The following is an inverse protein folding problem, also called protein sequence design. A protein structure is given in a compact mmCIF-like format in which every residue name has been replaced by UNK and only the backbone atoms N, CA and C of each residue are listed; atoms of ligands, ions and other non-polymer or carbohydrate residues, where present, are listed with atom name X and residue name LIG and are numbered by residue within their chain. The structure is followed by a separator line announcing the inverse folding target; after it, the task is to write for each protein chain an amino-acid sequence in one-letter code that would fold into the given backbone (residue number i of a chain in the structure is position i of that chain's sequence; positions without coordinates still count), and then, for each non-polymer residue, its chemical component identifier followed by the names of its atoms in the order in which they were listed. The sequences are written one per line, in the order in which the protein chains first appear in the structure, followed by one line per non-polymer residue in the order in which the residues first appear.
data_IF_866360525735
#
_entry.id   IF_866360525735
#
_cell.length_a   1.000
_cell.length_b   1.000
_cell.length_c   1.000
_cell.angle_alpha   90.00
_cell.angle_beta   90.00
_cell.angle_gamma   90.00
#
_symmetry.space_group_name_H-M   'P 1'
#
loop_
_entity.id
_entity.type
_entity.pdbx_description
1 polymer ?
#
# COMPACT_ATOMS: atom_id res chain seq x y z
N UNK A 1 4.74 -10.30 26.11
CA UNK A 1 3.00 -9.48 25.76
C UNK A 1 3.10 -9.73 24.28
N UNK A 2 2.33 -9.37 23.81
CA UNK A 2 2.09 -10.34 22.55
C UNK A 2 2.78 -9.10 21.44
N UNK A 3 3.32 -9.39 20.25
CA UNK A 3 3.91 -8.51 19.55
C UNK A 3 3.08 -7.06 18.80
N UNK A 4 3.03 -5.83 18.90
CA UNK A 4 2.31 -5.14 18.45
C UNK A 4 1.95 -5.51 16.85
N UNK A 5 0.45 -5.21 16.47
CA UNK A 5 0.05 -5.62 15.30
C UNK A 5 -0.33 -4.40 13.92
N UNK A 6 0.02 -5.27 12.50
CA UNK A 6 -0.31 -3.73 12.02
C UNK A 6 -1.34 -4.43 10.46
N UNK A 7 -2.82 -4.15 10.16
CA UNK A 7 -2.62 -4.50 9.03
C UNK A 7 -2.93 -3.31 8.43
N UNK A 8 -2.19 -3.79 7.41
CA UNK A 8 -2.29 -2.41 5.94
C UNK A 8 -2.92 -3.02 4.61
N UNK A 9 -3.77 -2.01 4.27
CA UNK A 9 -4.05 -1.95 3.51
C UNK A 9 -3.53 -1.42 1.91
N UNK A 10 -3.42 -1.46 1.17
CA UNK A 10 -2.83 -1.58 0.10
C UNK A 10 -3.45 -1.46 -1.29
N UNK A 11 -2.74 -0.35 -2.54
CA UNK A 11 -2.97 -0.46 -3.84
C UNK A 11 -1.85 0.30 -4.35
N UNK A 12 -1.22 -0.49 -5.55
CA UNK A 12 -0.34 -0.09 -6.31
C UNK A 12 -0.40 1.26 -6.68
N UNK A 13 -1.35 1.81 -6.92
CA UNK A 13 -2.05 3.23 -7.59
C UNK A 13 -1.80 4.50 -6.55
N UNK A 14 -1.68 4.11 -5.17
CA UNK A 14 -1.91 5.06 -4.16
C UNK A 14 -0.24 5.54 -4.07
N UNK A 15 0.25 6.98 -3.98
CA UNK A 15 1.64 7.53 -3.82
C UNK A 15 1.59 7.07 -2.12
N UNK A 16 1.14 7.66 -1.41
CA UNK A 16 0.64 7.71 -0.02
C UNK A 16 1.10 5.93 0.68
N UNK A 17 0.14 4.96 -0.45
CA UNK A 17 0.38 4.42 0.29
C UNK A 17 1.64 3.63 0.18
N UNK A 18 2.40 3.67 -0.97
CA UNK A 18 3.92 3.50 -1.29
C UNK A 18 4.67 3.87 0.03
N UNK A 19 4.35 5.25 0.43
CA UNK A 19 5.54 5.88 1.21
C UNK A 19 5.32 4.95 2.43
N UNK A 20 4.40 4.78 3.07
CA UNK A 20 3.64 4.29 4.27
C UNK A 20 4.14 2.89 3.97
N UNK A 21 4.02 1.81 2.82
CA UNK A 21 4.49 0.99 2.82
C UNK A 21 5.73 1.01 2.94
N UNK A 22 6.87 1.90 2.39
CA UNK A 22 8.12 1.70 2.49
C UNK A 22 8.58 2.07 4.27
N UNK A 23 7.80 2.75 4.98
CA UNK A 23 8.00 3.33 6.06
C UNK A 23 8.21 2.09 7.18
N UNK A 24 6.84 1.55 6.80
CA UNK A 24 6.49 -0.04 7.73
C UNK A 24 7.62 -1.18 7.30
N UNK A 25 8.40 -0.93 6.30
CA UNK A 25 9.64 -1.67 5.80
C UNK A 25 10.89 -1.76 5.76
N UNK A 26 11.14 -0.33 6.36
CA UNK A 26 12.44 -0.01 6.61
C UNK A 26 12.87 0.99 7.72
N UNK A 27 11.80 1.26 8.38
CA UNK A 27 11.78 2.50 9.81
C UNK A 27 12.10 1.44 10.70
N UNK A 28 13.42 1.83 11.72
CA UNK A 28 13.65 0.75 12.92
C UNK A 28 12.82 0.45 13.81
N UNK A 29 11.61 1.56 13.52
CA UNK A 29 10.43 1.19 15.06
C UNK A 29 10.00 0.60 14.23
N UNK A 30 9.30 0.34 13.28
CA UNK A 30 8.21 -0.90 13.05
C UNK A 30 8.49 -2.16 13.14
N UNK A 31 10.40 -2.40 13.13
CA UNK A 31 11.01 -3.67 13.08
C UNK A 31 10.26 -4.76 13.77
N UNK A 32 9.54 -4.59 15.47
CA UNK A 32 9.07 -5.60 15.49
C UNK A 32 7.03 -5.65 15.79
N UNK A 33 6.98 -5.12 14.72
CA UNK A 33 5.23 -5.24 14.19
C UNK A 33 5.39 -6.37 13.51
N UNK A 34 4.37 -7.40 13.71
CA UNK A 34 3.29 -8.19 13.04
C UNK A 34 2.89 -7.46 12.27
N UNK A 35 3.26 -7.38 10.82
CA UNK A 35 2.68 -6.43 9.96
C UNK A 35 1.69 -7.52 8.97
N UNK A 36 0.41 -7.31 8.61
CA UNK A 36 -0.39 -8.20 7.53
C UNK A 36 -0.72 -6.87 6.29
N UNK A 37 -0.50 -7.35 5.21
CA UNK A 37 -0.68 -6.89 3.62
C UNK A 37 -1.80 -7.29 3.48
N UNK A 38 -3.17 -6.41 3.38
CA UNK A 38 -4.39 -7.05 2.63
C UNK A 38 -4.32 -5.13 1.03
N UNK A 39 -3.95 -6.92 -0.25
CA UNK A 39 -4.76 -5.82 -1.77
C UNK A 39 -5.96 -5.76 -1.62
N UNK A 40 -6.26 -4.42 -1.95
CA UNK A 40 -7.94 -3.88 -2.00
C UNK A 40 -7.51 -3.09 -3.44
N UNK A 41 -8.65 -3.01 -3.67
CA UNK A 41 -8.89 -1.50 -5.27
C UNK A 41 -9.61 -0.54 -4.60
N UNK A 42 -8.75 0.58 -4.56
CA UNK A 42 -8.79 1.40 -4.16
C UNK A 42 -10.04 2.55 -4.93
N UNK A 43 -10.18 2.52 -6.34
CA UNK A 43 -11.62 3.00 -6.84
C UNK A 43 -12.75 2.45 -6.52
N UNK A 44 -12.55 0.96 -5.95
CA UNK A 44 -14.07 0.48 -5.13
C UNK A 44 -14.32 0.93 -3.73
N UNK A 45 -13.42 1.40 -3.77
CA UNK A 45 -13.33 1.74 -1.72
C UNK A 45 -13.95 3.56 -2.13
N UNK A 46 -13.40 4.29 -2.92
CA UNK A 46 -13.82 5.17 -3.17
C UNK A 46 -15.28 5.59 -3.34
N UNK A 47 -15.50 4.79 -4.55
CA UNK A 47 -16.97 4.48 -4.97
C UNK A 47 -17.81 4.47 -3.78
N UNK A 48 -18.13 3.19 -3.01
CA UNK A 48 -18.58 2.54 -2.35
C UNK A 48 -18.37 3.90 -1.30
N UNK A 49 -17.83 4.84 -0.80
CA UNK A 49 -17.95 5.67 0.40
C UNK A 49 -18.17 7.64 -0.43
N UNK A 50 -18.76 7.18 -1.61
CA UNK A 50 -19.15 8.38 -2.30
C UNK A 50 -17.75 9.25 -2.40
N UNK A 51 -16.72 9.14 -1.75
CA UNK A 51 -15.81 10.03 -1.96
C UNK A 51 -15.27 10.32 -3.58
N UNK A 52 -14.39 11.24 -3.73
CA UNK A 52 -13.70 11.86 -4.99
C UNK A 52 -12.32 11.80 -5.23
N UNK A 53 -11.71 10.71 -6.05
CA UNK A 53 -10.32 10.89 -6.38
C UNK A 53 -10.22 11.86 -5.92
N UNK A 54 -9.10 12.64 -5.27
CA UNK A 54 -7.92 14.08 -5.27
C UNK A 54 -7.90 14.48 -6.54
N UNK A 55 -7.10 14.00 -7.36
CA UNK A 55 -6.81 14.08 -8.57
C UNK A 55 -7.62 14.68 -9.60
N UNK A 56 -9.17 14.59 -9.56
CA UNK A 56 -9.94 14.86 -10.34
C UNK A 56 -10.70 16.36 -9.73
N UNK A 57 -10.06 16.81 -8.64
CA UNK A 57 -9.98 18.57 -8.07
C UNK A 57 -8.98 18.95 -8.54
N UNK A 58 -9.07 19.96 -9.59
CA UNK A 58 -7.87 20.71 -9.94
C UNK A 58 -7.07 21.04 -8.86
N UNK A 59 -7.67 22.11 -7.84
CA UNK A 59 -6.50 22.38 -6.85
C UNK A 59 -6.16 21.54 -6.13
N UNK A 60 -6.73 20.43 -5.51
CA UNK A 60 -5.89 18.82 -5.03
C UNK A 60 -4.93 18.41 -5.92
N UNK A 61 -4.99 18.42 -7.16
CA UNK A 61 -4.35 17.62 -7.75
C UNK A 61 -2.64 18.05 -7.73
N UNK A 62 -2.39 19.38 -7.79
CA UNK A 62 -1.23 19.87 -7.92
C UNK A 62 -0.94 19.55 -6.37
N UNK A 63 -1.38 19.92 -5.46
CA UNK A 63 -0.91 19.91 -4.09
C UNK A 63 -0.96 18.42 -3.97
N UNK A 64 -1.32 17.25 -3.84
CA UNK A 64 -1.15 15.88 -3.51
C UNK A 64 0.26 15.56 -4.20
N UNK A 65 0.70 16.32 -5.38
CA UNK A 65 1.51 15.48 -6.12
C UNK A 65 3.03 16.55 -4.98
N UNK A 66 3.14 18.04 -4.83
CA UNK A 66 3.82 18.33 -3.96
C UNK A 66 4.23 17.77 -2.62
N UNK A 67 3.05 17.39 -1.73
CA UNK A 67 3.20 16.49 -0.83
C UNK A 67 4.08 15.40 -1.10
N UNK A 68 3.15 14.92 -1.73
CA UNK A 68 3.87 13.15 -2.27
C UNK A 68 5.46 13.43 -2.15
N UNK A 69 5.80 15.18 -2.86
CA UNK A 69 7.71 14.95 -3.03
C UNK A 69 7.90 15.29 -1.61
N UNK A 70 7.62 15.92 -0.85
CA UNK A 70 7.45 16.82 0.89
C UNK A 70 7.72 15.65 1.82
N UNK A 71 6.77 14.61 1.48
CA UNK A 71 7.66 13.63 2.80
C UNK A 71 8.16 12.87 2.04
N UNK A 72 8.06 12.51 0.83
CA UNK A 72 9.55 11.37 0.20
C UNK A 72 10.80 12.09 0.62
N UNK A 73 10.73 13.70 0.05
CA UNK A 73 12.38 14.36 0.19
C UNK A 73 12.63 14.27 1.80
N UNK A 74 11.25 14.34 3.10
CA UNK A 74 11.75 14.52 4.34
C UNK A 74 12.26 13.05 4.66
N UNK A 75 11.49 12.23 4.24
CA UNK A 75 11.75 10.95 5.01
C UNK A 75 13.04 10.19 4.12
N UNK A 76 13.74 10.55 3.34
CA UNK A 76 14.48 10.24 2.17
C UNK A 76 14.54 8.73 1.53
N UNK A 77 12.66 8.85 1.60
CA UNK A 77 12.30 7.26 0.49
C UNK A 77 12.36 7.82 -0.85
N UNK A 78 12.96 6.40 -1.35
CA UNK A 78 13.19 6.56 -3.08
C UNK A 78 11.96 6.87 -3.67
N UNK A 79 11.51 7.66 -4.69
CA UNK A 79 10.22 7.31 -5.27
C UNK A 79 10.95 8.76 -7.05
N UNK A 80 10.44 8.22 -7.84
CA UNK A 80 10.75 9.21 -9.04
C UNK A 80 10.06 10.67 -9.07
N UNK A 81 10.64 11.13 -9.66
CA UNK A 81 10.40 12.80 -9.75
C UNK A 81 8.96 12.72 -11.27
N UNK A 82 8.03 13.45 -10.36
CA UNK A 82 6.96 13.79 -11.16
C UNK A 82 5.95 12.27 -11.00
N UNK A 83 4.92 11.82 -11.91
CA UNK A 83 3.89 10.91 -11.78
C UNK A 83 4.37 9.80 -12.44
N UNK A 84 4.33 8.86 -12.42
CA UNK A 84 4.44 7.51 -13.14
C UNK A 84 3.96 7.54 -14.68
N UNK A 85 3.76 7.18 -15.69
CA UNK A 85 3.30 6.95 -16.68
C UNK A 85 1.86 6.68 -16.80
N UNK A 86 1.04 7.30 -17.34
CA UNK A 86 -0.53 7.04 -17.24
C UNK A 86 -0.70 7.37 -15.85
N UNK A 87 -0.56 7.94 -14.49
CA UNK A 87 -1.45 7.98 -13.84
C UNK A 87 -2.08 9.04 -14.05
N UNK A 88 -3.23 8.57 -13.07
CA UNK A 88 -4.16 7.67 -12.37
C UNK A 88 -3.95 6.39 -13.53
N UNK A 89 -3.50 4.59 -12.94
CA UNK A 89 -3.86 3.62 -13.64
C UNK A 89 -5.00 2.74 -13.13
N UNK A 90 -5.59 2.07 -13.89
CA UNK A 90 -6.48 0.93 -13.33
C UNK A 90 -5.38 0.09 -12.47
N UNK A 91 -5.85 -0.45 -11.74
CA UNK A 91 -4.91 -1.45 -10.90
C UNK A 91 -5.77 -2.57 -10.79
N UNK A 92 -6.56 -2.89 -11.52
CA UNK A 92 -7.17 -4.62 -11.18
C UNK A 92 -6.47 -5.40 -11.49
N UNK A 93 -5.94 -6.03 -12.24
CA UNK A 93 -4.83 -6.82 -12.40
C UNK A 93 -3.68 -7.22 -12.00
N UNK A 94 -3.30 -6.01 -11.05
CA UNK A 94 -2.18 -5.68 -10.44
C UNK A 94 -2.51 -6.28 -9.06
N UNK A 95 -4.12 -5.09 -8.68
CA UNK A 95 -4.14 -5.55 -7.22
C UNK A 95 -4.98 -7.31 -7.28
N UNK A 96 -5.38 -8.12 -8.36
CA UNK A 96 -5.68 -9.34 -8.33
C UNK A 96 -4.71 -10.63 -8.14
N UNK A 97 -3.66 -10.13 -8.82
CA UNK A 97 -2.58 -10.85 -8.82
C UNK A 97 -1.83 -10.89 -7.43
N UNK A 98 -1.53 -9.67 -6.34
CA UNK A 98 -1.53 -9.76 -5.46
C UNK A 98 -2.25 -10.29 -4.24
N UNK A 99 -3.75 -10.54 -4.71
CA UNK A 99 -4.30 -10.82 -3.88
C UNK A 99 -4.48 -12.58 -3.95
N UNK A 100 -4.23 -13.11 -5.24
CA UNK A 100 -3.77 -14.45 -5.36
C UNK A 100 -2.58 -14.70 -4.42
N UNK A 101 -1.40 -13.79 -4.62
CA UNK A 101 -0.50 -14.37 -3.78
C UNK A 101 -0.55 -14.43 -2.47
N UNK A 102 -1.64 -13.15 -1.59
CA UNK A 102 -1.68 -13.37 -0.55
C UNK A 102 -2.13 -14.50 -0.08
N UNK A 103 -3.15 -15.05 -0.32
CA UNK A 103 -3.73 -16.12 -0.53
C UNK A 103 -3.53 -17.41 -0.70
N UNK A 104 -2.28 -17.79 -1.83
CA UNK A 104 -1.48 -19.00 -1.66
C UNK A 104 0.29 -19.04 -1.59
N UNK A 105 0.51 -17.81 -1.57
CA UNK A 105 2.03 -17.45 -1.23
C UNK A 105 2.03 -16.53 -0.20
N UNK A 106 1.58 -16.39 0.83
CA UNK A 106 1.62 -15.09 1.62
C UNK A 106 3.07 -14.74 2.06
N UNK A 107 3.91 -15.42 1.97
CA UNK A 107 5.44 -15.45 2.44
C UNK A 107 6.08 -14.30 1.05
N UNK A 108 5.69 -14.79 0.22
CA UNK A 108 6.13 -13.89 -0.77
C UNK A 108 5.25 -12.70 -1.06
N UNK A 109 4.25 -12.33 -0.41
CA UNK A 109 3.51 -10.64 -0.81
C UNK A 109 4.30 -9.53 -0.37
N UNK A 110 4.48 -9.99 0.32
CA UNK A 110 5.48 -8.25 0.70
C UNK A 110 6.48 -8.17 0.12
N UNK A 111 7.19 -9.04 -0.72
CA UNK A 111 8.26 -9.16 -1.33
C UNK A 111 7.44 -8.35 -3.07
N UNK A 112 6.30 -9.24 -3.47
CA UNK A 112 5.58 -9.00 -4.89
C UNK A 112 5.22 -7.56 -4.73
N UNK A 113 4.69 -7.08 -3.74
CA UNK A 113 4.06 -5.50 -3.64
C UNK A 113 5.34 -4.67 -3.55
N UNK A 114 6.61 -4.57 -3.18
CA UNK A 114 7.56 -3.94 -2.90
C UNK A 114 8.21 -3.66 -4.46
N UNK A 115 8.13 -4.90 -5.03
CA UNK A 115 8.40 -5.15 -6.84
C UNK A 115 7.75 -4.26 -7.49
N UNK A 116 6.57 -4.50 -7.76
CA UNK A 116 5.28 -4.24 -8.03
C UNK A 116 5.25 -1.89 -7.49
N UNK A 117 5.74 -1.82 -6.37
CA UNK A 117 5.79 -0.43 -5.95
C UNK A 117 7.04 -0.21 -6.66
N UNK A 118 7.85 -0.54 -6.78
CA UNK A 118 9.54 -0.36 -7.21
C UNK A 118 9.50 0.14 -8.78
N UNK A 119 8.58 -0.74 -9.07
CA UNK A 119 8.15 -0.99 -10.78
C UNK A 119 7.46 0.20 -11.17
N UNK A 120 6.52 0.81 -10.69
CA UNK A 120 5.92 2.05 -10.73
C UNK A 120 6.32 3.31 -10.27
N UNK A 121 6.42 3.49 -8.69
CA UNK A 121 6.70 4.33 -8.08
C UNK A 121 8.38 5.26 -7.86
N UNK A 122 9.07 3.78 -8.44
CA UNK A 122 10.81 4.28 -8.42
C UNK A 122 10.70 4.20 -10.32
N UNK A 123 10.79 3.27 -10.52
CA UNK A 123 11.01 3.34 -11.80
C UNK A 123 10.03 3.68 -13.10
N UNK A 124 8.63 4.12 -12.76
CA UNK A 124 7.82 4.96 -13.78
C UNK A 124 7.16 4.15 -14.66
N UNK A 125 7.44 2.95 -14.59
CA UNK A 125 7.15 2.21 -15.58
C UNK A 125 5.55 1.21 -15.64
N UNK A 126 4.69 1.78 -16.62
CA UNK A 126 3.36 1.02 -16.61
C UNK A 126 2.84 -0.14 -15.90
N UNK A 127 2.61 -0.43 -14.70
CA UNK A 127 2.34 -1.58 -13.69
C UNK A 127 1.01 -2.54 -14.48
N UNK A 128 0.08 -1.77 -15.13
CA UNK A 128 -1.39 -2.22 -15.58
C UNK A 128 -0.98 -2.76 -16.70
N UNK A 129 0.40 -3.13 -17.45
CA UNK A 129 0.59 -3.54 -18.62
C UNK A 129 0.86 -5.06 -17.89
N UNK A 130 -0.28 -6.01 -18.74
CA UNK A 130 0.34 -7.39 -18.08
C UNK A 130 2.08 -8.03 -18.30
N UNK A 131 2.72 -7.76 -19.47
CA UNK A 131 4.12 -7.83 -19.57
C UNK A 131 5.29 -7.43 -18.43
N UNK A 132 4.78 -5.76 -17.91
CA UNK A 132 5.53 -5.36 -17.20
C UNK A 132 5.11 -5.94 -15.76
N UNK A 133 3.82 -6.16 -15.20
CA UNK A 133 3.41 -6.84 -13.71
C UNK A 133 4.25 -8.26 -13.79
N UNK A 134 4.35 -9.15 -14.97
CA UNK A 134 4.63 -10.55 -14.89
C UNK A 134 6.22 -10.31 -15.03
N UNK A 135 6.97 -9.41 -15.57
CA UNK A 135 8.33 -8.74 -15.09
C UNK A 135 8.61 -8.92 -13.51
N UNK A 136 7.64 -7.87 -13.17
CA UNK A 136 8.00 -7.65 -11.92
C UNK A 136 7.92 -8.60 -10.69
N UNK A 137 6.86 -9.58 -11.53
CA UNK A 137 6.53 -10.58 -9.97
C UNK A 137 7.87 -11.44 -10.18
N UNK A 138 7.74 -11.93 -11.43
CA UNK A 138 9.29 -12.89 -12.06
C UNK A 138 10.42 -12.61 -11.03
N UNK A 139 10.64 -11.08 -10.86
CA UNK A 139 11.91 -10.97 -10.25
C UNK A 139 11.82 -11.40 -8.56
N UNK A 140 10.92 -11.66 -8.39
CA UNK A 140 10.64 -12.28 -6.69
C UNK A 140 10.19 -13.54 -6.36
N UNK A 141 9.13 -13.69 -7.60
CA UNK A 141 8.90 -15.14 -7.42
C UNK A 141 9.34 -15.92 -8.14
N UNK A 142 10.34 -15.74 -8.99
CA UNK A 142 10.68 -16.73 -10.42
C UNK A 142 9.31 -17.08 -11.41
N UNK A 143 9.84 -17.14 -12.62
CA UNK A 143 8.99 -17.30 -13.92
C UNK A 143 7.72 -17.89 -13.63
N UNK A 144 8.20 -19.41 -13.75
CA UNK A 144 7.16 -20.22 -13.61
C UNK A 144 5.76 -19.59 -12.41
N UNK A 145 6.09 -19.47 -10.91
CA UNK A 145 5.30 -18.90 -10.50
C UNK A 145 4.34 -17.42 -10.52
N UNK A 146 5.01 -16.60 -11.25
CA UNK A 146 4.58 -15.30 -12.19
C UNK A 146 3.84 -15.88 -12.79
N UNK A 147 4.45 -16.55 -13.94
CA UNK A 147 3.31 -17.10 -15.12
C UNK A 147 1.79 -17.69 -14.99
N UNK A 148 1.75 -18.39 -13.30
CA UNK A 148 1.00 -19.03 -12.96
C UNK A 148 -0.63 -17.86 -12.14
N UNK A 149 -0.08 -17.29 -11.33
CA UNK A 149 -0.20 -15.93 -10.85
C UNK A 149 -1.07 -15.40 -12.58
N UNK A 150 -0.29 -14.75 -13.12
CA UNK A 150 -1.13 -14.04 -14.42
C UNK A 150 -2.01 -14.49 -15.10
N UNK A 151 -2.03 -16.31 -15.54
CA UNK A 151 -2.96 -16.78 -15.78
C UNK A 151 -4.38 -16.92 -15.20
N UNK A 152 -3.99 -16.85 -13.74
CA UNK A 152 -4.93 -16.90 -12.41
C UNK A 152 -5.58 -15.49 -12.66
N UNK A 153 -5.28 -14.24 -13.00
CA UNK A 153 -5.79 -12.59 -12.73
C UNK A 153 -7.44 -12.64 -12.87
N UNK A 154 -7.91 -13.35 -14.42
CA UNK A 154 -9.13 -13.51 -15.00
C UNK A 154 -9.97 -14.26 -13.76
N UNK A 155 -9.76 -15.38 -13.40
CA UNK A 155 -10.38 -15.93 -12.68
C UNK A 155 -11.18 -15.61 -11.53
N UNK A 156 -12.72 -16.41 -11.43
CA UNK A 156 -13.50 -16.12 -10.27
C UNK A 156 -13.18 -15.73 -8.32
N UNK A 157 -12.07 -16.55 -8.02
CA UNK A 157 -11.19 -16.41 -7.51
C UNK A 157 -10.52 -15.28 -6.98
N UNK A 158 -9.45 -15.08 -8.09
CA UNK A 158 -9.20 -13.71 -8.22
C UNK A 158 -10.04 -12.31 -7.83
N UNK A 159 -11.14 -12.46 -8.46
CA UNK A 159 -12.29 -10.94 -8.41
C UNK A 159 -12.71 -11.54 -7.22
N UNK A 160 -12.69 -12.81 -6.57
CA UNK A 160 -13.93 -12.35 -5.40
C UNK A 160 -12.68 -12.45 -4.34
N UNK A 161 -11.94 -12.74 -4.21
CA UNK A 161 -10.62 -12.15 -2.93
C UNK A 161 -9.77 -10.80 -3.12
N UNK A 162 -10.22 -10.13 -4.40
CA UNK A 162 -10.24 -8.78 -4.20
C UNK A 162 -11.53 -7.64 -3.71
N UNK A 163 -12.50 -8.08 -4.29
CA UNK A 163 -13.68 -8.01 -3.55
C UNK A 163 -14.01 -7.70 -2.19
N UNK A 164 -13.68 -9.20 -1.59
CA UNK A 164 -13.83 -9.35 -0.22
C UNK A 164 -12.80 -8.67 0.68
N UNK A 165 -11.70 -8.32 -0.32
CA UNK A 165 -10.36 -7.97 0.54
C UNK A 165 -10.92 -6.05 0.75
N UNK A 166 -11.56 -5.48 -0.43
CA UNK A 166 -12.09 -3.94 -0.54
C UNK A 166 -13.12 -3.98 0.03
N UNK A 167 -14.03 -4.97 0.76
CA UNK A 167 -15.01 -5.20 1.35
C UNK A 167 -14.92 -5.24 3.05
N UNK A 168 -13.85 -5.91 3.14
CA UNK A 168 -12.96 -5.53 4.40
C UNK A 168 -12.36 -4.58 4.85
N UNK A 169 -11.73 -3.82 3.95
CA UNK A 169 -11.23 -2.42 4.18
C UNK A 169 -12.67 -1.55 4.05
N UNK A 170 -13.78 -1.29 3.85
CA UNK A 170 -15.07 -0.40 4.19
C UNK A 170 -15.66 -1.30 5.58
N UNK A 171 -15.45 -2.01 5.63
CA UNK A 171 -15.70 -2.51 7.31
C UNK A 171 -15.03 -2.05 8.00
N UNK A 172 -13.85 -1.96 8.00
CA UNK A 172 -12.56 -0.82 9.02
C UNK A 172 -12.89 0.28 9.09
N UNK A 173 -13.75 0.73 8.38
CA UNK A 173 -14.31 2.39 7.75
C UNK A 173 -13.13 2.93 6.49
N UNK A 174 -12.42 2.41 6.18
CA UNK A 174 -11.68 3.24 5.23
C UNK A 174 -12.12 3.44 4.11
N UNK A 175 -12.26 5.08 3.66
CA UNK A 175 -12.57 5.59 2.58
C UNK A 175 -11.25 6.34 1.71
N UNK A 176 -10.04 6.08 2.03
CA UNK A 176 -9.13 6.27 0.72
C UNK A 176 -7.61 5.36 1.22
N UNK A 177 -6.45 6.35 0.50
CA UNK A 177 -5.57 4.82 1.23
C UNK A 177 -4.67 5.72 1.43
N UNK A 178 -3.02 5.64 2.33
CA UNK A 178 -2.81 4.20 2.85
C UNK A 178 -3.95 4.65 4.20
N UNK A 179 -4.63 3.29 4.50
CA UNK A 179 -5.45 2.73 5.34
C UNK A 179 -4.57 1.79 6.66
N UNK A 180 -4.29 1.77 7.85
CA UNK A 180 -4.04 1.05 8.53
C UNK A 180 -4.68 0.42 9.77
N UNK A 181 -4.92 -0.30 10.20
CA UNK A 181 -5.13 -0.90 11.56
C UNK A 181 -4.57 -1.39 12.51
N UNK A 182 -4.28 -0.97 13.90
CA UNK A 182 -3.23 -0.86 14.68
C UNK A 182 -3.94 -1.74 15.98
N UNK A 183 -3.45 -2.75 16.50
CA UNK A 183 -3.67 -3.27 17.63
C UNK A 183 -2.36 -3.30 18.47
N UNK A 184 -2.57 -2.56 19.65
CA UNK A 184 -1.87 -3.00 20.78
C UNK A 184 -1.36 -3.41 21.40
N UNK A 185 -0.16 -3.86 22.24
CA UNK A 185 -0.04 -5.31 23.22
C UNK A 185 -1.08 -5.73 24.06
N UNK A 186 -1.93 -4.80 24.53
CA UNK A 186 -3.54 -4.78 25.29
C UNK A 186 -4.62 -5.09 24.91
N UNK A 187 -4.23 -5.02 23.31
CA UNK A 187 -5.27 -5.96 22.73
C UNK A 187 -6.24 -4.62 21.81
N UNK A 188 -5.95 -3.69 22.15
CA UNK A 188 -6.83 -2.37 21.66
C UNK A 188 -6.46 -2.21 20.20
N UNK A 189 -7.52 -1.96 18.98
CA UNK A 189 -7.61 -1.39 17.85
C UNK A 189 -8.02 -0.47 17.57
N UNK A 190 -7.34 0.61 16.71
CA UNK A 190 -7.76 1.89 16.14
C UNK A 190 -7.03 1.38 14.46
N UNK A 191 -8.13 2.66 14.08
CA UNK A 191 -7.45 2.87 12.28
C UNK A 191 -6.91 4.12 12.02
N UNK A 192 -6.12 4.29 11.70
CA UNK A 192 -5.17 5.43 11.02
C UNK A 192 -5.51 5.49 8.99
N UNK A 193 -5.48 6.76 8.83
CA UNK A 193 -5.46 6.88 7.41
C UNK A 193 -4.44 8.22 7.53
N UNK A 194 -3.64 8.11 6.26
CA UNK A 194 -2.33 8.86 5.77
C UNK A 194 -1.19 8.24 6.20
N UNK A 195 0.11 8.99 5.74
CA UNK A 195 1.16 8.69 5.97
C UNK A 195 1.66 9.74 7.08
N UNK A 196 1.07 10.37 7.48
CA UNK A 196 1.23 11.75 8.09
C UNK A 196 0.63 11.38 9.55
N UNK A 197 -0.06 10.69 9.43
CA UNK A 197 -0.39 9.56 10.94
C UNK A 197 0.22 8.40 11.47
N UNK A 198 1.61 8.21 10.56
CA UNK A 198 2.43 7.03 11.22
C UNK A 198 2.96 7.28 13.15
N UNK A 199 3.31 8.90 12.95
CA UNK A 199 3.17 9.04 14.17
C UNK A 199 2.18 8.77 15.40
N UNK A 200 1.26 8.67 15.29
CA UNK A 200 0.25 8.13 15.90
C UNK A 200 -0.32 6.96 16.09
N UNK A 201 0.41 6.10 15.23
CA UNK A 201 0.32 4.54 14.97
C UNK A 201 1.35 3.96 15.62
N UNK A 202 2.43 4.86 15.93
CA UNK A 202 3.18 4.90 16.65
C UNK A 202 3.32 4.94 18.33
N UNK A 203 2.83 5.59 18.74
CA UNK A 203 2.16 5.89 20.00
C UNK A 203 1.27 5.15 20.41
N UNK A 204 0.24 4.56 19.33
CA UNK A 204 -0.85 3.86 19.72
C UNK A 204 -0.32 2.37 20.05
N UNK A 205 0.75 2.47 19.39
CA UNK A 205 1.24 0.03 19.46
C UNK A 205 2.37 0.71 20.32
N UNK A 206 2.00 1.72 21.62
CA UNK A 206 3.72 1.82 22.44
C UNK A 206 4.34 1.60 22.14
N UNK A 207 5.23 1.69 20.95
CA UNK A 207 6.52 1.77 20.47
C UNK A 207 7.55 3.49 20.96
N UNK A 208 8.30 3.33 20.93
CA UNK A 208 9.52 4.25 20.95
C UNK A 208 9.48 4.78 20.00
N UNK A 209 9.09 6.16 19.80
CA UNK A 209 8.90 7.29 19.02
C UNK A 209 10.26 7.71 18.51
N UNK A 210 10.73 7.61 17.62
CA UNK A 210 12.23 8.28 17.06
C UNK A 210 11.85 10.27 17.06
N UNK A 211 12.69 10.89 18.42
CA UNK A 211 12.23 12.09 18.32
C UNK A 211 13.36 13.22 17.85
N UNK A 212 13.90 12.57 16.73
CA UNK A 212 14.87 13.23 15.99
C UNK A 212 14.69 13.29 14.78
N UNK A 213 14.75 13.95 13.70
CA UNK A 213 14.90 13.47 12.13
C UNK A 213 13.39 14.10 11.57
N UNK A 214 13.30 13.36 10.78
CA UNK A 214 11.74 13.51 9.85
C UNK A 214 10.66 13.52 10.85
N UNK A 215 10.90 12.18 11.59
CA UNK A 215 9.57 11.97 12.58
C UNK A 215 8.76 13.36 13.55
N UNK A 216 10.21 14.52 13.58
CA UNK A 216 9.34 15.64 13.97
C UNK A 216 8.40 16.55 13.22
N UNK A 217 8.09 15.84 11.76
CA UNK A 217 7.25 16.33 11.09
C UNK A 217 6.01 15.57 11.31
N UNK A 218 5.83 14.76 11.84
CA UNK A 218 4.84 13.96 12.17
C UNK A 218 3.76 14.14 13.38
N UNK A 219 4.29 15.20 13.96
CA UNK A 219 4.02 15.55 15.26
C UNK A 219 2.25 16.38 15.08
#
# INVERSE_FOLDING_TARGET
MPNPKITFYVDIVSPFAYLAFYALNNFPVFAQCEITYIPIFLGGVMKACGNTPPLRIKNKAEWVGRERDRWAKKFNIPIMEGVPEGFPVNTITPQRALSLIAAHNPTALRSAIAACYDTFWVRGKPIQDPAILAAALASVLGQSQAQEVMNEVGSQEARNLLSENTEEALREGAFGLPWIVATNPAGEKEAFWGFDHLAQVVDHLGLERPREGPWRALL
#
